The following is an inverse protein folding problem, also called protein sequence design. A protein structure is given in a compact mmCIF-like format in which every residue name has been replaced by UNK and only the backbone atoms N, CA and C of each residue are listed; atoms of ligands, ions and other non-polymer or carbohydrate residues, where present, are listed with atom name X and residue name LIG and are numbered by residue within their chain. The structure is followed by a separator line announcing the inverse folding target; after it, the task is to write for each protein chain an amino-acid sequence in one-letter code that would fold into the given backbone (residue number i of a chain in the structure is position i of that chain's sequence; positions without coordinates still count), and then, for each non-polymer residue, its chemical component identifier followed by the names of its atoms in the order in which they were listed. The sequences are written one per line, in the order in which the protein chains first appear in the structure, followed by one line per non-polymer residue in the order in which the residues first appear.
data_IF_264921729613
#
_entry.id   IF_264921729613
#
_cell.length_a   1.000
_cell.length_b   1.000
_cell.length_c   1.000
_cell.angle_alpha   90.00
_cell.angle_beta   90.00
_cell.angle_gamma   90.00
#
_symmetry.space_group_name_H-M   'P 1'
#
loop_
_entity.id
_entity.type
_entity.pdbx_description
1 polymer ?
#
# COMPACT_ATOMS: atom_id res chain seq x y z
N UNK A 1 1.23 19.69 -8.13
CA UNK A 1 0.48 20.72 -9.40
C UNK A 1 -0.77 20.43 -9.40
N UNK A 2 -1.76 21.61 -10.03
CA UNK A 2 -3.38 21.33 -9.78
C UNK A 2 -3.54 20.37 -11.42
N UNK A 3 -4.31 19.52 -11.52
CA UNK A 3 -4.66 18.38 -12.52
C UNK A 3 -5.07 19.00 -13.29
N UNK A 4 -5.96 20.64 -13.29
CA UNK A 4 -6.53 21.41 -14.47
C UNK A 4 -5.84 21.71 -15.03
N UNK A 5 -4.23 22.25 -14.66
CA UNK A 5 -3.23 23.02 -15.90
C UNK A 5 -2.91 21.80 -17.06
N UNK A 6 -2.28 22.59 -18.01
CA UNK A 6 -1.70 21.44 -19.31
C UNK A 6 -0.37 20.99 -18.97
N UNK A 7 -0.20 20.00 -19.41
CA UNK A 7 1.31 19.28 -19.17
C UNK A 7 2.10 20.00 -20.22
N UNK A 8 3.33 20.12 -19.44
CA UNK A 8 3.96 21.29 -20.79
C UNK A 8 5.26 21.32 -20.61
N UNK A 9 5.98 20.40 -19.41
CA UNK A 9 6.89 19.76 -19.65
C UNK A 9 7.40 18.31 -18.89
N UNK A 10 8.52 17.70 -19.09
CA UNK A 10 8.26 16.10 -18.29
C UNK A 10 8.22 16.70 -16.75
N UNK A 11 8.62 17.49 -16.28
CA UNK A 11 8.53 17.47 -14.80
C UNK A 11 7.15 17.80 -14.15
N UNK A 12 6.32 17.99 -14.64
CA UNK A 12 4.54 18.25 -14.73
C UNK A 12 4.30 17.11 -15.57
N UNK A 13 4.89 15.89 -16.08
CA UNK A 13 4.39 15.07 -16.85
C UNK A 13 4.71 13.96 -15.52
N UNK A 14 5.79 13.99 -15.01
CA UNK A 14 5.85 13.05 -13.68
C UNK A 14 4.90 13.65 -12.76
N UNK A 15 4.59 14.80 -12.11
CA UNK A 15 3.99 15.28 -10.83
C UNK A 15 2.66 14.59 -11.42
N UNK A 16 2.19 15.34 -12.46
CA UNK A 16 0.76 13.89 -12.75
C UNK A 16 0.39 12.93 -12.98
N UNK A 17 1.32 11.99 -13.06
CA UNK A 17 1.58 10.55 -13.31
C UNK A 17 1.51 10.02 -11.68
N UNK A 18 2.53 10.89 -11.23
CA UNK A 18 2.61 10.04 -9.42
C UNK A 18 1.34 10.64 -9.16
N UNK A 19 0.80 12.03 -9.20
CA UNK A 19 -0.50 12.40 -8.73
C UNK A 19 -1.61 11.03 -9.22
N UNK A 20 -1.80 10.64 -9.82
CA UNK A 20 -2.83 10.03 -10.43
C UNK A 20 -2.00 8.53 -9.92
N UNK A 21 -1.74 8.55 -9.21
CA UNK A 21 -1.24 6.78 -8.09
C UNK A 21 -0.28 6.01 -9.12
N UNK A 22 0.50 6.78 -10.41
CA UNK A 22 1.34 6.02 -11.25
C UNK A 22 0.14 4.82 -12.15
N UNK A 23 -0.20 5.44 -12.32
CA UNK A 23 -1.87 4.44 -13.31
C UNK A 23 -2.33 5.40 -14.50
N UNK A 24 -2.02 4.91 -15.43
CA UNK A 24 -3.19 5.38 -16.70
C UNK A 24 -4.48 5.78 -16.93
N UNK A 25 -4.75 4.59 -16.06
CA UNK A 25 -6.12 4.18 -16.15
C UNK A 25 -7.01 5.45 -15.46
N UNK A 26 -6.14 5.69 -13.96
CA UNK A 26 -6.61 7.26 -13.20
C UNK A 26 -6.73 8.24 -13.89
N UNK A 27 -5.25 8.87 -14.60
CA UNK A 27 -5.31 9.42 -15.65
C UNK A 27 -6.49 9.73 -16.96
N UNK A 28 -6.41 8.91 -17.70
CA UNK A 28 -7.34 8.26 -18.46
C UNK A 28 -8.88 8.80 -18.02
N UNK A 29 -9.47 8.37 -16.77
CA UNK A 29 -11.19 8.15 -16.28
C UNK A 29 -11.09 9.87 -15.78
N UNK A 30 -10.32 10.53 -14.98
CA UNK A 30 -10.41 11.89 -14.50
C UNK A 30 -10.21 12.71 -15.15
N UNK A 31 -9.17 12.80 -16.07
CA UNK A 31 -8.71 14.38 -16.97
C UNK A 31 -8.29 13.20 -18.45
N UNK A 32 -9.23 12.80 -19.57
CA UNK A 32 -8.88 12.49 -20.41
C UNK A 32 -8.05 13.34 -21.21
N UNK A 33 -8.37 14.48 -21.22
CA UNK A 33 -7.34 15.63 -22.02
C UNK A 33 -6.14 16.09 -21.79
N UNK A 34 -5.93 15.30 -20.68
CA UNK A 34 -4.38 15.59 -19.58
C UNK A 34 -3.87 14.27 -20.01
N UNK A 35 -4.38 13.15 -20.41
CA UNK A 35 -3.72 12.16 -20.52
C UNK A 35 -3.08 11.61 -21.61
N UNK A 36 -4.00 12.42 -22.96
CA UNK A 36 -3.82 12.80 -24.42
C UNK A 36 -2.31 13.42 -24.27
N UNK A 37 -2.34 14.74 -23.18
CA UNK A 37 -0.88 15.59 -23.49
C UNK A 37 0.51 14.60 -23.30
N UNK A 38 -0.04 13.73 -21.50
CA UNK A 38 0.90 13.03 -21.20
C UNK A 38 1.64 11.96 -22.20
N UNK A 39 0.77 11.17 -23.40
CA UNK A 39 0.84 10.10 -24.31
C UNK A 39 1.69 10.79 -25.29
N UNK A 40 1.66 12.03 -25.66
CA UNK A 40 2.13 12.97 -26.73
C UNK A 40 3.71 12.92 -26.13
N UNK A 41 3.76 13.25 -25.08
CA UNK A 41 5.20 13.27 -24.71
C UNK A 41 6.09 12.12 -24.98
N UNK A 42 5.40 10.94 -24.71
CA UNK A 42 6.56 9.92 -25.76
C UNK A 42 6.70 9.03 -24.45
N UNK A 43 6.80 9.45 -23.21
CA UNK A 43 6.99 8.65 -21.52
C UNK A 43 7.52 7.40 -21.95
N UNK A 44 8.44 6.68 -21.72
CA UNK A 44 8.70 5.40 -22.15
C UNK A 44 8.45 5.25 -20.42
N UNK A 45 7.86 3.36 -20.51
CA UNK A 45 7.81 2.58 -19.59
C UNK A 45 8.68 2.40 -18.47
N UNK A 46 9.96 2.66 -18.83
CA UNK A 46 11.47 2.59 -17.71
C UNK A 46 11.47 4.05 -17.13
N UNK A 47 11.52 5.12 -17.54
CA UNK A 47 10.91 6.10 -16.97
C UNK A 47 9.76 6.39 -16.23
N UNK A 48 8.57 5.47 -16.56
CA UNK A 48 7.69 5.51 -15.47
C UNK A 48 8.02 4.82 -14.25
N UNK A 49 8.56 3.79 -14.68
CA UNK A 49 8.56 2.74 -13.16
C UNK A 49 9.90 3.48 -12.32
N UNK A 50 10.93 4.39 -13.31
CA UNK A 50 11.61 5.13 -12.43
C UNK A 50 10.67 6.18 -11.13
N UNK A 51 9.76 6.46 -12.02
CA UNK A 51 9.20 7.79 -11.12
C UNK A 51 8.24 6.89 -10.00
N UNK A 52 7.69 6.01 -10.26
CA UNK A 52 6.90 5.09 -9.51
C UNK A 52 7.66 4.15 -8.36
N UNK A 53 8.92 4.01 -8.32
CA UNK A 53 9.81 3.45 -7.82
C UNK A 53 10.59 5.11 -6.44
N UNK A 54 10.54 6.17 -7.18
CA UNK A 54 10.83 7.22 -6.50
C UNK A 54 9.33 7.74 -5.79
N UNK A 55 7.98 7.82 -6.44
CA UNK A 55 7.23 7.99 -5.15
C UNK A 55 7.11 6.93 -3.97
N UNK A 56 6.81 5.77 -4.17
CA UNK A 56 6.83 4.59 -3.72
C UNK A 56 8.07 4.85 -2.19
N UNK A 57 9.50 5.13 -2.72
CA UNK A 57 10.44 5.74 -2.00
C UNK A 57 9.93 7.04 -1.21
N UNK A 58 9.68 7.87 -1.55
CA UNK A 58 9.05 9.40 -0.99
C UNK A 58 8.44 8.70 0.08
N UNK A 59 6.96 8.13 -0.66
CA UNK A 59 6.35 7.52 0.74
C UNK A 59 6.57 6.80 1.53
N UNK A 60 7.56 5.97 1.24
CA UNK A 60 7.83 5.20 2.52
C UNK A 60 8.49 6.39 3.40
N UNK A 61 10.01 7.10 3.32
CA UNK A 61 10.43 7.98 4.05
C UNK A 61 9.09 9.50 4.96
N UNK A 62 8.22 9.32 3.85
CA UNK A 62 7.14 9.98 4.92
C UNK A 62 6.71 9.21 6.23
N UNK A 63 6.34 8.44 5.92
CA UNK A 63 5.47 6.84 6.75
C UNK A 63 6.56 6.77 7.92
N UNK A 64 7.91 6.86 7.53
CA UNK A 64 8.74 6.73 8.70
C UNK A 64 9.24 7.94 9.33
N UNK A 65 8.74 8.81 8.67
CA UNK A 65 9.32 10.61 9.47
C UNK A 65 8.87 10.10 10.66
N UNK A 66 9.46 11.38 11.87
CA UNK A 66 8.69 11.83 13.17
C UNK A 66 7.12 12.61 12.98
N UNK A 67 6.84 13.22 11.77
CA UNK A 67 5.93 13.69 11.53
C UNK A 67 4.86 13.78 10.87
N UNK A 68 4.58 12.45 10.40
CA UNK A 68 3.42 11.90 9.67
C UNK A 68 2.20 11.87 10.46
N UNK A 69 1.41 12.78 9.84
CA UNK A 69 -0.65 13.04 10.10
C UNK A 69 -0.66 11.93 10.28
N UNK A 70 -1.16 12.07 11.48
CA UNK A 70 -1.86 10.68 12.20
C UNK A 70 -3.49 10.63 10.92
N UNK A 71 -4.01 11.58 10.50
CA UNK A 71 -4.91 11.37 9.67
C UNK A 71 -4.21 10.54 8.49
N UNK A 72 -3.60 10.55 7.97
CA UNK A 72 -3.21 10.56 6.83
C UNK A 72 -2.69 8.95 6.65
N UNK A 73 -1.79 8.83 7.90
CA UNK A 73 -1.00 6.98 8.20
C UNK A 73 -1.52 6.49 7.74
N UNK A 74 -2.90 6.07 7.14
CA UNK A 74 -3.43 4.55 6.91
C UNK A 74 -3.24 4.78 5.11
N UNK A 75 -4.17 6.36 4.46
CA UNK A 75 -4.25 6.15 3.60
C UNK A 75 -2.34 6.47 2.48
N UNK A 76 -1.66 7.28 3.44
CA UNK A 76 -0.49 6.70 2.90
C UNK A 76 0.46 5.52 2.77
N UNK A 77 0.23 4.54 3.91
CA UNK A 77 -0.06 3.41 3.75
C UNK A 77 -0.54 2.83 2.72
N UNK A 78 -1.82 2.13 2.44
CA UNK A 78 -2.36 1.94 0.98
C UNK A 78 -2.20 2.02 -0.17
N UNK A 79 -1.88 3.40 -0.20
CA UNK A 79 -0.87 4.36 -1.07
C UNK A 79 0.20 3.20 -1.82
N UNK A 80 1.72 3.32 -0.86
CA UNK A 80 2.63 2.64 -0.75
C UNK A 80 2.71 1.35 -1.05
N UNK A 81 1.67 0.46 -0.33
CA UNK A 81 1.85 -0.97 -0.41
C UNK A 81 1.20 -1.30 -2.14
N UNK A 82 0.32 -0.34 -2.43
CA UNK A 82 -0.29 -0.56 -4.11
C UNK A 82 0.54 -0.11 -4.98
N UNK A 83 1.68 0.69 -4.95
CA UNK A 83 2.72 1.33 -5.66
C UNK A 83 3.52 0.06 -5.84
N UNK A 84 4.33 -0.60 -4.69
CA UNK A 84 4.81 -1.91 -4.10
C UNK A 84 4.70 -3.36 -4.73
N UNK A 85 3.63 -3.54 -4.27
CA UNK A 85 2.74 -4.61 -5.20
C UNK A 85 2.37 -4.29 -6.89
N UNK A 86 1.92 -3.63 -7.49
CA UNK A 86 1.74 -3.08 -8.67
C UNK A 86 2.72 -3.29 -9.10
N UNK A 87 3.95 -2.27 -8.79
CA UNK A 87 5.22 -2.55 -10.00
C UNK A 87 5.77 -3.36 -9.47
N UNK A 88 6.14 -4.50 -8.53
CA UNK A 88 6.59 -5.30 -8.16
C UNK A 88 7.96 -4.99 -7.24
N UNK A 89 7.97 -3.98 -6.85
CA UNK A 89 9.37 -3.52 -5.94
C UNK A 89 9.36 -4.17 -4.58
N UNK A 90 9.53 -5.18 -4.71
CA UNK A 90 9.39 -6.29 -3.82
C UNK A 90 10.45 -6.16 -2.72
N UNK A 91 11.91 -5.06 -2.78
CA UNK A 91 12.80 -5.06 -2.11
C UNK A 91 12.69 -4.12 -1.17
N UNK A 92 11.30 -3.21 -1.48
CA UNK A 92 10.33 -2.04 -0.16
C UNK A 92 9.79 -2.90 0.39
N UNK A 93 9.33 -4.25 0.59
CA UNK A 93 8.48 -4.58 1.38
C UNK A 93 8.65 -5.00 2.78
N UNK A 94 9.94 -4.66 3.00
CA UNK A 94 10.93 -4.88 4.69
C UNK A 94 10.87 -3.02 4.80
N UNK A 95 11.24 -2.22 4.04
CA UNK A 95 10.76 -0.81 4.34
C UNK A 95 9.32 -0.77 4.91
N UNK A 96 8.11 -1.23 4.23
CA UNK A 96 6.83 -1.02 4.16
C UNK A 96 6.79 -1.26 5.68
N UNK A 97 7.36 -2.62 6.22
CA UNK A 97 7.38 -3.50 7.38
C UNK A 97 7.49 -2.37 8.63
N UNK A 98 8.50 -2.03 8.56
CA UNK A 98 9.03 -1.11 9.26
C UNK A 98 8.60 0.52 9.82
N UNK A 99 8.04 0.49 8.33
CA UNK A 99 7.36 1.94 8.58
C UNK A 99 6.00 1.78 8.74
N UNK A 100 5.48 -0.05 8.96
CA UNK A 100 3.92 -0.21 9.54
C UNK A 100 4.25 -0.04 11.06
N UNK A 101 5.21 -0.41 11.39
CA UNK A 101 5.58 -0.50 13.04
C UNK A 101 5.38 1.04 13.15
N UNK A 102 6.18 1.52 13.00
CA UNK A 102 6.69 2.98 12.89
C UNK A 102 5.30 3.85 13.35
N UNK A 103 4.22 3.67 11.95
CA UNK A 103 2.84 4.69 12.15
C UNK A 103 2.10 3.85 13.51
N UNK A 104 1.86 2.60 13.55
CA UNK A 104 1.23 1.84 14.63
C UNK A 104 0.70 2.86 15.81
N UNK A 105 1.11 3.43 16.33
CA UNK A 105 1.27 3.68 17.34
C UNK A 105 0.30 4.98 17.22
N UNK A 106 0.02 5.78 16.27
CA UNK A 106 -0.72 6.85 15.92
C UNK A 106 -1.73 6.35 15.44
N UNK A 107 -2.17 5.15 14.69
CA UNK A 107 -3.48 5.03 14.28
C UNK A 107 -4.44 4.79 15.15
N UNK A 108 -6.01 5.45 15.01
CA UNK A 108 -6.81 4.99 15.87
C UNK A 108 -7.41 3.24 15.57
N UNK A 109 -8.22 3.12 16.12
CA UNK A 109 -8.50 1.90 16.40
C UNK A 109 -8.68 1.16 14.55
N UNK A 110 -9.82 2.38 14.20
CA UNK A 110 -10.14 1.84 12.84
C UNK A 110 -9.55 1.77 11.70
N UNK A 111 -8.08 2.72 11.68
CA UNK A 111 -7.47 3.14 10.80
C UNK A 111 -6.06 1.28 11.24
N UNK A 112 -6.10 1.22 12.26
CA UNK A 112 -5.13 -0.22 12.62
C UNK A 112 -5.86 -1.18 12.23
N UNK A 113 -7.41 -1.25 11.66
CA UNK A 113 -8.23 -2.64 11.63
C UNK A 113 -8.08 -2.60 9.60
N UNK A 114 -7.87 -1.39 8.99
CA UNK A 114 -8.28 -0.70 7.65
C UNK A 114 -6.08 -1.25 7.36
N UNK A 115 -5.24 -1.20 7.93
CA UNK A 115 -3.67 -1.20 7.87
C UNK A 115 -4.05 -2.87 7.67
N UNK A 116 -4.08 -3.31 8.74
CA UNK A 116 -4.59 -4.97 9.09
C UNK A 116 -5.09 -6.04 7.97
N UNK A 117 -6.20 -5.48 7.61
CA UNK A 117 -6.70 -5.69 6.43
C UNK A 117 -5.71 -5.18 4.93
N UNK A 118 -5.13 -4.41 4.82
CA UNK A 118 -4.48 -4.28 3.62
C UNK A 118 -2.90 -5.24 3.95
N UNK A 119 -2.54 -5.62 4.80
CA UNK A 119 -1.64 -6.67 5.34
C UNK A 119 -2.10 -7.79 4.97
N UNK A 120 -3.39 -8.50 5.81
CA UNK A 120 -3.84 -9.75 4.99
C UNK A 120 -4.64 -9.72 3.70
N UNK A 121 -4.84 -8.93 3.12
CA UNK A 121 -5.66 -8.84 2.05
C UNK A 121 -7.06 -8.76 2.29
N UNK A 122 -8.34 -7.37 1.62
CA UNK A 122 -9.18 -7.41 1.73
C UNK A 122 -10.39 -8.41 1.15
N UNK A 123 -9.80 -9.22 -0.14
CA UNK A 123 -10.71 -10.04 -1.01
C UNK A 123 -10.16 -11.23 -0.08
N UNK A 124 -11.03 -12.46 -1.05
CA UNK A 124 -11.26 -13.32 -0.80
C UNK A 124 -9.17 -14.41 -0.90
N UNK A 125 -9.11 -14.77 0.07
CA UNK A 125 -7.18 -15.39 0.04
C UNK A 125 -7.22 -16.24 -1.02
N UNK A 126 -8.20 -16.87 -2.16
CA UNK A 126 -7.25 -17.54 -3.26
C UNK A 126 -6.77 -16.83 -4.69
N UNK A 127 -7.20 -15.29 -4.21
CA UNK A 127 -7.00 -14.24 -4.83
C UNK A 127 -4.76 -14.12 -4.34
N UNK A 128 -4.50 -14.30 -3.45
CA UNK A 128 -3.26 -14.14 -3.22
C UNK A 128 -2.96 -12.76 -2.75
N UNK A 129 -3.81 -11.70 -2.27
CA UNK A 129 -3.85 -10.38 -2.09
C UNK A 129 -3.41 -9.94 -0.59
N UNK A 130 -2.85 -8.80 -0.53
CA UNK A 130 -2.50 -8.20 0.85
C UNK A 130 -0.49 -8.54 0.77
N UNK A 131 0.10 -7.96 1.93
CA UNK A 131 1.51 -8.21 1.84
C UNK A 131 1.67 -9.51 2.16
N UNK A 132 1.30 -10.10 2.71
CA UNK A 132 1.81 -11.17 3.76
C UNK A 132 1.99 -12.33 2.04
N UNK A 133 1.17 -12.21 0.84
CA UNK A 133 1.39 -13.14 -0.27
C UNK A 133 2.53 -13.20 -1.23
N UNK A 134 2.31 -11.45 -1.58
CA UNK A 134 3.56 -11.21 -2.46
C UNK A 134 5.01 -11.24 -1.65
N UNK A 135 4.94 -10.78 -0.10
CA UNK A 135 6.05 -11.15 0.32
C UNK A 135 6.61 -12.64 0.35
N UNK A 136 5.86 -13.54 0.74
CA UNK A 136 6.00 -15.44 0.89
C UNK A 136 6.54 -15.17 -0.85
N UNK A 137 5.57 -14.87 -1.74
CA UNK A 137 5.95 -15.75 -3.32
C UNK A 137 7.44 -15.00 -3.92
N UNK A 138 7.45 -13.79 -3.42
CA UNK A 138 8.93 -13.24 -3.44
C UNK A 138 10.50 -14.19 -2.68
N UNK A 139 9.70 -14.58 -1.70
CA UNK A 139 10.99 -15.65 -1.01
C UNK A 139 11.11 -14.76 0.01
N UNK A 140 11.05 -13.57 -0.08
CA UNK A 140 11.13 -12.82 1.79
C UNK A 140 10.36 -13.19 2.73
N UNK A 141 10.31 -14.81 3.07
CA UNK A 141 9.51 -15.68 4.08
C UNK A 141 9.83 -14.40 5.52
N UNK A 142 10.79 -14.30 6.33
CA UNK A 142 10.98 -13.51 7.34
C UNK A 142 9.93 -12.54 7.02
N UNK A 143 10.27 -11.60 6.19
CA UNK A 143 8.99 -10.37 5.54
C UNK A 143 7.53 -10.60 5.85
N UNK A 144 7.29 -12.13 5.86
CA UNK A 144 5.52 -12.06 5.52
C UNK A 144 5.10 -12.37 6.56
N UNK A 145 6.49 -13.40 7.72
CA UNK A 145 6.04 -14.02 8.65
C UNK A 145 5.81 -12.55 9.68
N UNK A 146 6.48 -11.37 9.87
CA UNK A 146 6.72 -10.34 10.69
C UNK A 146 5.05 -9.53 9.76
N UNK A 147 4.83 -9.57 8.33
CA UNK A 147 3.62 -8.67 8.32
C UNK A 147 2.21 -9.68 9.05
N UNK A 148 2.60 -10.54 9.11
CA UNK A 148 1.51 -11.97 9.50
C UNK A 148 1.16 -11.24 11.69
N UNK A 149 2.40 -11.27 11.86
CA UNK A 149 2.30 -10.98 13.34
C UNK A 149 2.04 -9.86 13.85
N UNK A 150 2.21 -8.74 12.53
CA UNK A 150 2.19 -7.22 12.67
C UNK A 150 0.66 -7.09 11.96
N UNK A 151 -0.15 -7.80 11.95
CA UNK A 151 -1.46 -7.81 11.23
C UNK A 151 -2.08 -8.10 12.45
N UNK A 152 -1.81 -9.30 13.26
CA UNK A 152 -2.35 -9.48 14.66
C UNK A 152 -2.26 -8.60 15.76
N UNK A 153 -1.14 -7.97 15.67
CA UNK A 153 -1.16 -7.08 16.97
C UNK A 153 -1.35 -5.58 16.66
N UNK A 154 -1.72 -5.08 15.28
CA UNK A 154 -2.64 -4.15 15.02
C UNK A 154 -4.48 -4.14 15.80
N UNK A 155 -4.86 -5.57 15.63
CA UNK A 155 -6.02 -5.61 16.09
C UNK A 155 -6.36 -6.86 17.00
N UNK A 156 -4.75 -6.87 18.07
CA UNK A 156 -5.50 -7.60 19.11
C UNK A 156 -6.14 -7.44 20.12
N UNK A 157 -7.02 -5.59 20.12
CA UNK A 157 -7.90 -5.27 21.15
C UNK A 157 -8.76 -5.85 20.66
N UNK A 158 -10.17 -5.53 21.71
CA UNK A 158 -11.41 -5.81 20.74
C UNK A 158 -12.01 -4.26 20.66
N UNK A 159 -12.84 -4.47 19.29
CA UNK A 159 -13.34 -3.41 18.98
C UNK A 159 -15.27 -2.91 20.12
N UNK A 160 -15.12 -1.40 20.77
CA UNK A 160 -16.54 -1.52 20.91
C UNK A 160 -17.39 -1.21 20.35
N UNK A 161 -16.81 -0.83 18.72
CA UNK A 161 -18.22 -0.50 17.67
C UNK A 161 -18.90 -2.51 17.30
N UNK A 162 -19.79 -3.08 17.60
CA UNK A 162 -20.08 -4.08 16.62
C UNK A 162 -19.80 -4.74 15.56
N UNK A 163 -20.05 -3.56 14.48
CA UNK A 163 -19.63 -3.88 13.49
C UNK A 163 -18.14 -3.87 12.49
N UNK A 164 -17.06 -3.25 13.79
CA UNK A 164 -15.91 -2.95 13.56
C UNK A 164 -15.29 -4.29 14.30
N UNK A 165 -15.60 -4.83 15.31
CA UNK A 165 -15.36 -5.92 16.15
C UNK A 165 -15.66 -7.34 14.93
N UNK A 166 -17.34 -7.38 14.37
CA UNK A 166 -17.41 -8.31 13.43
C UNK A 166 -16.24 -8.99 12.04
N UNK A 167 -15.84 -7.32 11.93
CA UNK A 167 -15.21 -7.15 11.12
C UNK A 167 -13.38 -7.60 11.74
N UNK A 168 -13.14 -7.29 12.82
CA UNK A 168 -11.84 -7.94 13.03
C UNK A 168 -11.71 -9.48 13.28
N UNK A 169 -12.77 -9.89 14.19
CA UNK A 169 -13.27 -11.44 14.04
C UNK A 169 -12.95 -12.12 12.80
N UNK A 170 -13.83 -11.75 11.41
CA UNK A 170 -13.51 -12.09 10.24
C UNK A 170 -12.67 -11.94 9.22
N UNK A 171 -11.08 -10.97 9.91
CA UNK A 171 -10.21 -10.76 9.56
C UNK A 171 -8.93 -11.70 10.63
N UNK A 172 -9.47 -11.97 11.25
CA UNK A 172 -8.06 -13.16 12.30
C UNK A 172 -8.39 -14.13 11.54
N UNK A 173 -9.81 -15.07 11.14
CA UNK A 173 -10.41 -16.22 10.48
C UNK A 173 -9.60 -16.18 9.29
N UNK A 174 -9.46 -14.92 8.19
CA UNK A 174 -8.60 -14.79 7.21
C UNK A 174 -7.12 -14.87 7.17
N UNK A 175 -6.73 -13.93 8.70
CA UNK A 175 -5.56 -13.99 9.18
C UNK A 175 -4.73 -15.82 8.87
N UNK A 176 -5.19 -16.56 9.75
CA UNK A 176 -5.32 -18.21 9.77
C UNK A 176 -5.48 -18.54 8.40
N UNK A 177 -6.31 -18.38 7.44
CA UNK A 177 -5.97 -19.29 6.93
C UNK A 177 -5.09 -18.78 6.02
N UNK A 178 -4.81 -17.48 5.45
CA UNK A 178 -3.50 -17.02 4.74
C UNK A 178 -2.07 -17.28 5.64
N UNK A 179 -1.94 -17.37 6.73
CA UNK A 179 -0.53 -18.04 7.28
C UNK A 179 -0.44 -19.26 7.11
N UNK A 180 -1.82 -20.18 7.31
CA UNK A 180 -1.72 -21.55 6.75
C UNK A 180 -1.18 -22.14 5.33
N UNK A 181 -1.54 -21.03 4.16
CA UNK A 181 -0.86 -21.01 2.81
C UNK A 181 0.32 -20.50 2.77
N UNK A 182 0.66 -19.85 3.59
CA UNK A 182 2.33 -19.41 3.09
C UNK A 182 3.12 -20.61 4.30
N UNK A 183 2.61 -21.36 4.61
CA UNK A 183 3.43 -22.35 5.76
C UNK A 183 4.04 -21.67 7.20
N UNK A 184 3.37 -20.24 7.39
CA UNK A 184 4.26 -19.28 8.52
C UNK A 184 3.38 -20.26 9.66
N UNK A 185 3.97 -20.67 10.35
CA UNK A 185 3.77 -21.45 12.01
C UNK A 185 3.53 -20.64 13.01
N UNK A 186 3.48 -20.84 14.06
CA UNK A 186 4.28 -20.45 15.59
C UNK A 186 4.05 -19.14 15.71
N UNK A 187 2.93 -18.33 15.50
CA UNK A 187 3.30 -16.59 15.44
C UNK A 187 1.51 -16.74 16.24
#
# INVERSE_FOLDING_TARGET
MNPELPITSISDAKEYFQLKGCQHMHMQRDFPARYEEYRAMGIGKEQETAWAFEAATEGLAHLESDGVDRDEAWWRHSHVEDLIVQRRFHGLLGRLLNATAVIQPLLSQRDRLLVAETIVGRVDPKWRRGLIFPSHDFGEHEVAREFAQQARNLVAEAFEDPKMETRRTALLEKWRDVTVQCGIRNI
#
